data_IF_928123337661
#
_entry.id   IF_928123337661
#
_cell.length_a   1.000
_cell.length_b   1.000
_cell.length_c   1.000
_cell.angle_alpha   90.00
_cell.angle_beta   90.00
_cell.angle_gamma   90.00
#
_symmetry.space_group_name_H-M   'P 1'
#
loop_
_entity.id
_entity.type
_entity.pdbx_description
1 polymer ?
#
# COMPACT_ATOMS: atom_id res chain seq x y z
N UNK A 1 4.97 17.82 18.35
CA UNK A 1 3.56 18.06 18.28
C UNK A 1 3.35 19.78 17.02
N UNK A 2 4.09 20.42 16.93
CA UNK A 2 4.74 21.42 15.63
C UNK A 2 4.64 21.37 14.07
N UNK A 3 5.03 20.08 14.08
CA UNK A 3 5.19 19.48 12.73
C UNK A 3 4.55 18.85 11.88
N UNK A 4 3.27 18.37 12.60
CA UNK A 4 2.03 17.43 12.12
C UNK A 4 1.20 18.44 11.56
N UNK A 5 1.22 19.80 12.22
CA UNK A 5 0.03 20.49 11.71
C UNK A 5 0.89 21.34 10.22
N UNK A 6 1.86 20.86 9.84
CA UNK A 6 2.09 21.29 8.32
C UNK A 6 1.86 20.58 7.09
N UNK A 7 1.68 19.11 7.65
CA UNK A 7 1.50 18.43 7.01
C UNK A 7 -0.21 18.35 6.44
N UNK A 8 -1.11 18.67 6.89
CA UNK A 8 -2.70 19.08 6.91
C UNK A 8 -3.00 20.09 6.43
N UNK A 9 -1.70 20.97 6.61
CA UNK A 9 -1.92 22.48 5.59
C UNK A 9 -0.58 22.60 4.44
N UNK A 10 -1.40 21.94 3.00
CA UNK A 10 -0.55 21.59 2.01
C UNK A 10 0.40 22.87 2.14
N UNK A 11 1.61 22.11 1.49
CA UNK A 11 2.81 23.35 1.06
C UNK A 11 2.41 24.48 0.39
N UNK A 12 2.41 26.12 1.56
CA UNK A 12 2.38 27.29 1.04
C UNK A 12 3.94 28.18 0.61
N UNK A 13 3.99 27.94 -0.85
CA UNK A 13 5.27 27.80 -1.22
C UNK A 13 5.34 27.52 -3.27
N UNK A 14 4.60 27.77 -3.89
CA UNK A 14 4.32 27.19 -5.48
C UNK A 14 5.38 26.31 -6.06
N UNK A 15 6.74 26.32 -5.19
CA UNK A 15 7.88 25.46 -5.96
C UNK A 15 8.39 24.61 -5.83
N UNK A 16 7.61 23.46 -5.22
CA UNK A 16 8.09 21.96 -4.85
C UNK A 16 6.95 20.40 -5.10
N UNK A 17 7.32 19.76 -6.02
CA UNK A 17 6.79 18.75 -6.50
C UNK A 17 6.19 17.68 -5.29
N UNK A 18 4.81 17.16 -5.20
CA UNK A 18 3.90 16.81 -4.85
C UNK A 18 4.95 15.35 -4.38
N UNK A 19 4.99 14.98 -5.71
CA UNK A 19 6.68 13.42 -5.45
C UNK A 19 7.10 13.62 -4.33
N UNK A 20 8.18 14.84 -4.43
CA UNK A 20 9.10 14.69 -3.00
C UNK A 20 8.32 14.81 -1.92
N UNK A 21 7.19 15.43 -1.40
CA UNK A 21 6.56 15.81 -0.11
C UNK A 21 5.95 14.33 0.03
N UNK A 22 5.87 13.71 -1.10
CA UNK A 22 5.31 12.08 -0.49
C UNK A 22 6.43 11.22 0.15
N UNK A 23 7.57 11.31 -0.33
CA UNK A 23 9.01 10.25 -0.46
C UNK A 23 9.93 10.93 0.52
N UNK A 24 9.54 11.18 1.44
CA UNK A 24 10.21 11.75 2.63
C UNK A 24 10.61 10.57 3.98
N UNK A 25 10.96 9.81 3.34
CA UNK A 25 11.87 9.06 3.81
C UNK A 25 9.99 7.75 4.12
N UNK A 26 10.86 6.77 5.04
CA UNK A 26 9.91 5.47 5.28
C UNK A 26 9.09 5.71 6.26
N UNK A 27 8.84 5.95 7.04
CA UNK A 27 7.49 6.94 8.03
C UNK A 27 6.90 7.25 7.27
N UNK A 28 7.56 8.25 6.41
CA UNK A 28 6.46 9.49 6.18
C UNK A 28 5.75 8.96 4.35
N UNK A 29 6.17 8.55 3.64
CA UNK A 29 5.54 7.45 3.05
C UNK A 29 4.57 6.87 2.93
N UNK A 30 4.80 5.92 3.88
CA UNK A 30 3.58 5.12 4.56
C UNK A 30 2.58 5.47 5.11
N UNK A 31 2.91 6.86 5.62
CA UNK A 31 1.58 7.24 6.35
C UNK A 31 0.62 8.10 5.28
N UNK A 32 1.73 8.86 4.30
CA UNK A 32 0.92 9.40 3.20
C UNK A 32 0.23 8.51 2.64
N UNK A 33 0.56 7.12 2.16
CA UNK A 33 -0.36 6.27 1.31
C UNK A 33 -1.77 6.17 2.43
N UNK A 34 -1.44 6.00 3.62
CA UNK A 34 -2.61 6.02 4.24
C UNK A 34 -3.72 6.81 4.35
N UNK A 35 -3.07 7.94 4.16
CA UNK A 35 -4.12 9.00 4.20
C UNK A 35 -4.67 9.46 2.96
N UNK A 36 -3.81 8.87 1.74
CA UNK A 36 -4.60 8.81 0.60
C UNK A 36 -5.52 7.70 -0.19
N UNK A 37 -5.50 7.00 0.63
CA UNK A 37 -6.14 5.55 0.11
C UNK A 37 -7.44 5.56 0.52
N UNK A 38 -8.32 6.40 1.51
CA UNK A 38 -9.81 6.54 1.19
C UNK A 38 -10.22 7.82 0.31
N UNK A 39 -9.25 8.38 -0.06
CA UNK A 39 -9.10 9.49 -1.04
C UNK A 39 -9.44 9.43 -2.47
N UNK A 40 -8.46 8.22 -2.75
CA UNK A 40 -7.99 7.40 -4.41
C UNK A 40 -8.25 5.90 -3.83
N UNK A 41 -9.21 5.64 -3.84
CA UNK A 41 -9.57 4.08 -3.49
C UNK A 41 -9.97 3.66 -5.21
N UNK A 42 -9.39 3.08 -5.81
CA UNK A 42 -9.40 2.38 -6.91
C UNK A 42 -10.74 1.41 -7.00
N UNK A 43 -11.24 1.33 -7.88
CA UNK A 43 -12.57 1.12 -8.46
C UNK A 43 -12.16 -0.58 -9.06
N UNK A 44 -10.88 -0.86 -9.17
CA UNK A 44 -10.11 -2.08 -9.80
C UNK A 44 -8.92 -1.60 -9.42
N UNK A 45 -8.01 -2.81 -9.16
CA UNK A 45 -6.53 -2.54 -9.13
C UNK A 45 -6.21 -3.98 -9.81
N UNK A 46 -5.23 -3.81 -10.48
CA UNK A 46 -4.02 -4.48 -11.22
C UNK A 46 -2.63 -4.24 -11.03
N UNK A 47 -2.13 -5.48 -10.81
CA UNK A 47 -1.26 -5.71 -10.78
C UNK A 47 -0.18 -6.72 -11.31
N UNK A 48 0.68 -6.22 -12.18
CA UNK A 48 1.38 -6.87 -13.06
C UNK A 48 2.37 -7.77 -12.39
N UNK A 49 3.12 -8.92 -12.34
CA UNK A 49 4.15 -9.87 -12.21
C UNK A 49 4.58 -10.66 -13.10
N UNK A 50 4.16 -10.07 -14.62
CA UNK A 50 5.03 -10.98 -15.37
C UNK A 50 6.59 -11.21 -15.17
N UNK A 51 7.11 -9.72 -15.21
CA UNK A 51 8.84 -10.03 -14.57
C UNK A 51 8.64 -9.25 -13.53
N UNK A 52 8.57 -9.59 -12.34
CA UNK A 52 8.58 -9.10 -10.99
C UNK A 52 10.62 -8.44 -10.81
N UNK A 53 10.51 -7.93 -9.64
CA UNK A 53 11.98 -7.71 -9.25
C UNK A 53 12.29 -7.88 -7.96
N UNK A 54 13.42 -8.69 -7.20
CA UNK A 54 13.24 -8.58 -5.54
C UNK A 54 15.15 -8.49 -5.63
N UNK A 55 15.65 -7.95 -4.52
CA UNK A 55 16.81 -7.32 -3.78
C UNK A 55 16.63 -5.82 -3.96
N UNK A 56 17.36 -5.32 -4.88
CA UNK A 56 17.46 -3.88 -4.47
C UNK A 56 16.88 -3.27 -5.47
N UNK A 57 15.53 -3.72 -6.10
CA UNK A 57 14.46 -3.34 -6.77
C UNK A 57 13.71 -1.94 -6.11
N UNK A 58 12.68 -1.35 -7.08
CA UNK A 58 12.35 -2.00 -8.26
C UNK A 58 13.45 -1.32 -9.43
N UNK A 59 14.45 -0.42 -8.89
CA UNK A 59 15.25 0.22 -9.89
C UNK A 59 16.10 -0.80 -9.72
N UNK A 60 17.57 -1.47 -9.27
CA UNK A 60 18.87 -1.70 -9.43
C UNK A 60 18.34 -3.47 -8.65
N UNK A 61 17.35 -3.58 -9.16
CA UNK A 61 16.66 -4.85 -8.74
C UNK A 61 17.27 -6.39 -9.32
N UNK A 62 17.02 -7.68 -9.07
CA UNK A 62 17.91 -8.77 -9.73
C UNK A 62 15.94 -8.79 -10.47
N UNK A 63 15.87 -9.31 -11.59
CA UNK A 63 14.45 -9.65 -12.10
C UNK A 63 14.09 -11.36 -12.54
N UNK A 64 12.67 -11.00 -12.08
CA UNK A 64 12.01 -12.69 -11.46
C UNK A 64 11.18 -12.97 -12.48
N UNK A 65 11.22 -13.51 -13.41
CA UNK A 65 10.34 -14.37 -14.32
C UNK A 65 9.11 -14.84 -13.27
N UNK A 66 8.05 -14.00 -13.01
CA UNK A 66 6.99 -14.66 -12.26
C UNK A 66 5.62 -15.08 -12.96
N UNK A 67 5.35 -14.51 -13.80
CA UNK A 67 4.27 -14.64 -14.45
C UNK A 67 2.98 -14.62 -14.11
N UNK A 68 2.62 -14.09 -13.14
CA UNK A 68 1.09 -13.80 -12.61
C UNK A 68 1.15 -12.18 -12.56
N UNK A 69 -0.66 -12.42 -12.53
CA UNK A 69 -0.96 -10.95 -12.69
C UNK A 69 -2.08 -11.14 -11.51
N UNK A 70 -2.56 -10.38 -10.42
CA UNK A 70 -4.08 -10.12 -9.73
C UNK A 70 -4.81 -8.77 -9.76
N UNK A 71 -5.69 -8.83 -9.72
CA UNK A 71 -6.78 -7.83 -10.20
C UNK A 71 -8.27 -8.41 -8.76
N UNK A 72 -8.72 -6.78 -8.71
CA UNK A 72 -9.73 -6.98 -7.45
C UNK A 72 -10.01 -5.51 -7.51
N UNK A 73 -11.24 -5.15 -6.53
CA UNK A 73 -12.49 -4.80 -6.38
C UNK A 73 -11.49 -3.84 -5.29
N UNK A 74 -10.99 -4.74 -4.38
CA UNK A 74 -10.78 -4.27 -2.95
C UNK A 74 -8.94 -3.97 -3.14
N UNK A 75 -8.37 -2.84 -3.10
CA UNK A 75 -7.44 -2.55 -3.50
C UNK A 75 -6.25 -2.91 -2.40
N UNK A 76 -6.40 -3.14 -1.54
CA UNK A 76 -5.92 -3.48 -0.16
C UNK A 76 -5.97 -4.97 0.07
N UNK A 77 -6.90 -5.48 -0.13
CA UNK A 77 -6.48 -6.82 -0.22
C UNK A 77 -5.60 -7.49 -1.57
N UNK A 78 -6.26 -6.76 -2.76
CA UNK A 78 -4.55 -7.23 -3.80
C UNK A 78 -3.39 -7.29 -3.40
N UNK A 79 -2.78 -6.41 -2.67
CA UNK A 79 -1.63 -5.87 -2.55
C UNK A 79 -1.36 -6.83 -1.24
N UNK A 80 -2.07 -7.03 -0.63
CA UNK A 80 -1.93 -7.57 0.86
C UNK A 80 -1.67 -9.22 0.29
N UNK A 81 -2.31 -9.56 -0.63
CA UNK A 81 -2.39 -10.83 -1.32
C UNK A 81 -1.06 -10.97 -2.11
N UNK A 82 -0.58 -10.28 -2.86
CA UNK A 82 0.19 -9.97 -3.49
C UNK A 82 1.80 -10.32 -2.61
N UNK A 83 1.80 -9.41 -2.04
CA UNK A 83 2.77 -9.08 -0.64
C UNK A 83 3.14 -10.72 0.03
N UNK A 84 2.07 -11.24 0.42
CA UNK A 84 2.13 -12.88 0.64
C UNK A 84 2.76 -13.55 0.08
N UNK A 85 2.05 -13.36 -1.40
CA UNK A 85 2.82 -14.36 -2.37
C UNK A 85 4.10 -13.96 -2.34
N UNK A 86 4.91 -12.72 -2.27
CA UNK A 86 5.76 -12.80 -2.50
C UNK A 86 6.74 -13.09 -0.90
N UNK A 87 6.07 -13.62 -0.41
CA UNK A 87 6.91 -14.07 1.21
C UNK A 87 6.29 -12.51 2.24
N UNK A 88 5.98 -11.58 1.84
CA UNK A 88 6.16 -10.47 3.23
C UNK A 88 4.91 -10.92 3.59
N UNK A 89 5.12 -10.44 4.99
CA UNK A 89 3.56 -10.56 6.18
C UNK A 89 3.21 -8.86 6.27
N UNK A 90 1.94 -8.78 6.50
CA UNK A 90 1.19 -7.29 6.25
C UNK A 90 1.98 -6.25 7.30
N UNK A 91 2.63 -6.96 8.68
CA UNK A 91 3.23 -5.96 9.50
C UNK A 91 4.71 -5.50 8.64
N UNK A 92 5.32 -5.95 7.79
CA UNK A 92 6.64 -5.69 6.91
C UNK A 92 6.53 -4.63 6.38
N UNK A 93 5.17 -4.51 5.61
CA UNK A 93 4.95 -2.75 5.08
C UNK A 93 3.83 -1.87 5.78
N UNK A 94 3.90 -0.96 5.90
CA UNK A 94 3.67 0.00 7.06
C UNK A 94 2.23 0.39 6.28
N UNK A 95 1.87 0.76 4.90
CA UNK A 95 0.80 1.17 4.79
C UNK A 95 -0.27 0.17 4.85
N UNK A 96 0.03 -1.19 4.32
CA UNK A 96 -0.65 -2.39 4.63
C UNK A 96 -1.23 -2.09 6.07
N UNK A 97 -0.58 -2.15 6.94
CA UNK A 97 -0.92 -2.30 8.39
C UNK A 97 -1.60 -0.87 8.82
N UNK A 98 -1.28 0.06 8.57
CA UNK A 98 -1.87 1.31 8.72
C UNK A 98 -3.79 0.94 7.95
N UNK A 99 -3.88 0.76 6.33
CA UNK A 99 -5.27 0.19 6.09
C UNK A 99 -5.60 -0.48 6.64
N UNK A 100 -5.49 -1.98 6.92
CA UNK A 100 -6.20 -2.76 7.75
C UNK A 100 -6.21 -2.16 8.75
N UNK A 101 -5.10 -1.97 9.78
CA UNK A 101 -5.87 -1.57 11.23
C UNK A 101 -6.86 0.05 11.12
N UNK A 102 -6.89 0.41 9.89
CA UNK A 102 -7.97 1.46 9.76
C UNK A 102 -9.44 0.91 9.23
N UNK A 103 -9.36 -0.55 9.02
CA UNK A 103 -10.38 -0.83 8.37
C UNK A 103 -10.60 -0.09 6.60
N UNK A 104 -9.62 0.13 6.09
CA UNK A 104 -10.05 0.36 4.72
C UNK A 104 -10.21 -0.13 3.21
N UNK A 105 -10.06 -1.56 3.76
CA UNK A 105 -10.43 -2.76 2.77
C UNK A 105 -10.17 -4.04 3.69
N UNK A 106 -10.24 -5.34 2.67
CA UNK A 106 -10.13 -6.10 3.58
C UNK A 106 -8.69 -6.72 4.23
N UNK A 107 -8.25 -7.10 4.94
CA UNK A 107 -6.81 -7.72 5.20
C UNK A 107 -6.94 -9.02 5.78
N UNK A 108 -7.77 -9.38 5.94
CA UNK A 108 -8.05 -11.06 6.21
C UNK A 108 -8.28 -11.61 5.11
N UNK A 109 -7.62 -12.40 4.22
CA UNK A 109 -7.52 -12.99 2.84
C UNK A 109 -8.62 -14.45 2.98
N UNK A 110 -8.55 -14.84 4.21
CA UNK A 110 -9.66 -15.61 4.20
C UNK A 110 -11.12 -15.26 4.04
N UNK A 111 -11.75 -13.99 4.02
CA UNK A 111 -12.27 -13.54 3.58
C UNK A 111 -12.43 -12.95 2.14
N UNK A 112 -11.55 -12.77 1.66
CA UNK A 112 -11.11 -12.98 0.19
C UNK A 112 -11.76 -14.33 -0.69
N UNK A 113 -12.54 -13.91 -1.84
CA UNK A 113 -12.83 -15.01 -2.53
C UNK A 113 -11.35 -14.69 -4.00
N UNK A 114 -10.62 -15.81 -3.83
CA UNK A 114 -9.50 -15.73 -4.86
C UNK A 114 -9.61 -16.78 -6.00
N UNK A 115 -10.34 -16.11 -6.99
CA UNK A 115 -10.79 -17.16 -8.30
C UNK A 115 -9.45 -17.07 -9.42
N UNK A 116 -8.95 -17.40 -9.79
CA UNK A 116 -7.96 -17.75 -10.85
C UNK A 116 -7.69 -19.63 -11.49
N UNK A 117 -6.98 -19.26 -12.52
CA UNK A 117 -6.40 -20.42 -13.38
C UNK A 117 -5.23 -21.22 -12.51
N UNK A 118 -4.80 -20.98 -11.24
CA UNK A 118 -3.26 -21.58 -10.79
C UNK A 118 -3.58 -21.09 -9.13
N UNK A 119 -3.61 -22.73 -8.21
CA UNK A 119 -3.03 -22.53 -6.94
C UNK A 119 -2.26 -21.21 -6.76
N UNK A 120 -2.74 -20.40 -5.47
CA UNK A 120 -1.60 -19.39 -4.89
C UNK A 120 -0.27 -19.96 -4.42
N UNK A 121 -0.19 -21.06 -3.34
CA UNK A 121 0.57 -21.85 -3.41
C UNK A 121 1.90 -22.23 -4.21
N UNK A 122 1.46 -22.80 -5.96
CA UNK A 122 1.79 -22.86 -6.59
C UNK A 122 2.61 -21.69 -7.56
N UNK A 123 2.12 -20.38 -6.84
CA UNK A 123 3.21 -19.20 -7.79
C UNK A 123 3.62 -18.73 -6.33
N UNK A 124 3.33 -19.00 -5.03
CA UNK A 124 4.23 -18.23 -4.04
C UNK A 124 6.18 -18.32 -4.15
N UNK A 125 6.50 -17.42 -3.59
CA UNK A 125 8.10 -16.97 -4.01
C UNK A 125 8.50 -16.29 -2.96
N UNK A 126 9.28 -16.99 -1.56
CA UNK A 126 10.23 -15.93 -1.22
C UNK A 126 11.01 -15.01 -1.93
N UNK A 127 10.61 -13.59 -2.20
CA UNK A 127 11.49 -13.01 -2.87
C UNK A 127 12.79 -12.34 -1.73
N UNK A 128 13.79 -11.90 -2.28
CA UNK A 128 15.04 -11.89 -2.07
C UNK A 128 14.60 -9.97 -1.14
N UNK A 129 14.17 -9.72 -0.26
CA UNK A 129 14.42 -8.22 0.30
C UNK A 129 15.08 -7.26 0.22
N UNK A 130 14.85 -5.93 -0.30
CA UNK A 130 15.76 -5.21 -0.13
C UNK A 130 16.69 -5.15 0.96
N UNK A 131 17.90 -4.99 0.10
CA UNK A 131 19.56 -4.97 1.21
C UNK A 131 18.81 -4.25 2.50
N UNK A 132 18.61 -3.04 2.11
CA UNK A 132 17.91 -2.00 3.54
C UNK A 132 16.56 -2.06 4.31
N UNK A 133 15.86 -3.38 4.17
CA UNK A 133 14.33 -3.61 4.45
C UNK A 133 14.49 -3.40 5.55
N UNK A 134 15.64 -3.45 6.87
CA UNK A 134 15.37 -3.57 8.05
C UNK A 134 15.27 -1.34 8.61
N UNK A 135 15.64 -1.05 7.10
CA UNK A 135 15.31 0.42 7.33
C UNK A 135 14.02 0.66 7.16
N UNK A 136 13.39 0.14 5.79
CA UNK A 136 12.06 0.33 5.81
C UNK A 136 10.81 -0.11 6.72
N UNK A 137 11.43 -0.98 7.28
CA UNK A 137 10.48 -1.51 8.61
C UNK A 137 10.25 -0.46 9.44
N UNK A 138 11.49 0.24 10.16
CA UNK A 138 11.13 1.77 10.62
C UNK A 138 10.19 2.03 10.13
N UNK A 139 9.42 2.25 9.47
CA UNK A 139 8.00 2.84 9.01
C UNK A 139 6.76 3.05 10.38
N UNK A 140 7.14 2.49 11.17
CA UNK A 140 6.39 2.90 12.84
C UNK A 140 6.75 4.57 13.28
N UNK A 141 5.59 5.28 13.07
CA UNK A 141 6.09 6.03 14.01
C UNK A 141 5.02 6.84 15.34
N UNK A 142 5.23 7.19 16.35
CA UNK A 142 4.55 7.19 17.41
C UNK A 142 3.34 8.33 17.19
N UNK A 143 2.60 8.19 17.58
CA UNK A 143 1.00 8.54 17.57
C UNK A 143 0.61 8.80 15.96
N UNK A 144 1.36 7.76 15.13
CA UNK A 144 0.94 7.54 13.52
C UNK A 144 -0.46 7.26 13.68
N UNK A 145 -1.27 6.39 13.92
CA UNK A 145 -2.70 5.77 14.00
C UNK A 145 -3.56 6.85 14.81
N UNK A 146 -3.21 7.14 15.72
CA UNK A 146 -3.68 8.54 16.53
C UNK A 146 -3.39 9.42 15.37
N UNK A 147 -2.77 10.52 14.56
CA UNK A 147 -2.80 11.19 13.63
C UNK A 147 -3.81 10.43 12.49
N UNK A 148 -3.96 9.47 11.79
CA UNK A 148 -4.61 8.87 10.70
C UNK A 148 -6.21 9.27 11.44
N UNK A 149 -6.07 8.22 12.55
CA UNK A 149 -7.99 8.49 12.56
C UNK A 149 -8.54 9.64 13.20
N UNK A 150 -7.61 10.85 13.27
CA UNK A 150 -8.36 12.30 13.83
C UNK A 150 -8.27 12.53 12.34
N UNK A 151 -7.57 12.40 11.55
CA UNK A 151 -7.59 12.85 10.07
C UNK A 151 -8.51 12.55 8.85
N UNK A 152 -8.57 10.93 9.25
CA UNK A 152 -9.71 10.55 8.15
C UNK A 152 -10.93 10.72 8.23
N UNK A 153 -11.97 11.30 7.42
CA UNK A 153 -13.03 10.79 7.85
C UNK A 153 -13.71 9.99 8.30
N UNK A 154 -14.49 9.73 9.23
CA UNK A 154 -15.27 8.53 10.07
C UNK A 154 -16.01 7.71 9.09
N UNK A 155 -16.38 7.85 7.39
CA UNK A 155 -17.08 7.00 6.77
C UNK A 155 -16.40 7.21 5.87
N UNK A 156 -16.26 5.63 4.68
CA UNK A 156 -15.74 5.78 3.51
C UNK A 156 -16.57 6.67 2.48
N UNK A 157 -16.06 7.56 1.98
CA UNK A 157 -16.80 8.65 1.09
C UNK A 157 -17.42 7.58 -0.22
N UNK A 158 -19.18 7.42 -0.32
CA UNK A 158 -19.83 6.41 -0.89
C UNK A 158 -18.92 6.42 -2.40
N UNK A 159 -18.99 5.07 -3.22
CA UNK A 159 -18.38 5.70 -4.71
C UNK A 159 -19.26 6.73 -5.56
N UNK A 160 -18.47 7.58 -6.54
CA UNK A 160 -19.56 7.72 -7.25
C UNK A 160 -20.39 7.17 -8.13
N UNK A 161 -22.10 7.44 -8.02
CA UNK A 161 -22.96 6.56 -8.30
C UNK A 161 -22.91 6.47 -10.13
N UNK A 162 -22.48 5.17 -10.15
CA UNK A 162 -22.47 5.41 -12.17
C UNK A 162 -24.03 5.12 -12.38
N UNK A 163 -24.61 6.53 -12.96
CA UNK A 163 -25.69 6.36 -13.37
C UNK A 163 -25.61 5.88 -15.00
N UNK A 164 -25.91 4.26 -15.28
CA UNK A 164 -26.09 3.86 -16.58
C UNK A 164 -27.08 4.77 -17.46
N UNK A 165 -26.76 5.57 -18.00
CA UNK A 165 -27.34 6.08 -19.44
C UNK A 165 -27.19 5.17 -20.46
#
# INVERSE_FOLDING_TARGET
>A
LDRLGKMARGHGNGWGSDKTAMHQGYPTINLNLALLAPLVRPHLSVLDGFIAMEGAGPVNGEPVPWGIAVAGTDSLAVDILTARLMGFGLNEVGYLHYCATLGLGCADLARVEVVGNIAQEAVARAFKPHPRHEEQRRWQRAGALEFLRRTLPTAPTPAPEVSAS
#
